data_IF_580493107254
#
_entry.id   IF_580493107254
#
_cell.length_a   1.000
_cell.length_b   1.000
_cell.length_c   1.000
_cell.angle_alpha   90.00
_cell.angle_beta   90.00
_cell.angle_gamma   90.00
#
_symmetry.space_group_name_H-M   'P 1'
#
loop_
_entity.id
_entity.type
_entity.pdbx_description
1 polymer ?
#
# COMPACT_ATOMS: atom_id res chain seq x y z
N UNK A 1 -3.51 -8.05 -5.76
CA UNK A 1 -2.93 -8.05 -4.30
C UNK A 1 -1.98 -9.23 -3.85
N UNK A 2 -2.01 -10.54 -4.47
CA UNK A 2 -1.13 -11.69 -3.95
C UNK A 2 0.45 -11.90 -4.38
N UNK A 3 0.30 -11.22 -5.35
CA UNK A 3 2.10 -10.89 -5.83
C UNK A 3 2.73 -10.41 -4.73
N UNK A 4 2.35 -9.25 -4.38
CA UNK A 4 2.73 -8.31 -3.59
C UNK A 4 3.16 -9.35 -1.53
N UNK A 5 2.01 -9.94 -1.84
CA UNK A 5 2.20 -11.05 -0.25
C UNK A 5 3.41 -11.99 -0.71
N UNK A 6 3.57 -12.19 -1.65
CA UNK A 6 4.55 -13.13 -2.06
C UNK A 6 6.64 -12.38 -2.14
N UNK A 7 5.82 -11.16 -2.43
CA UNK A 7 7.06 -10.16 -2.61
C UNK A 7 7.63 -9.88 -1.34
N UNK A 8 6.67 -9.64 -0.43
CA UNK A 8 7.36 -9.62 0.85
C UNK A 8 7.52 -9.97 1.71
N UNK A 9 7.38 -11.66 1.49
CA UNK A 9 8.25 -12.69 1.48
C UNK A 9 9.73 -13.06 1.16
N UNK A 10 9.83 -12.67 0.16
CA UNK A 10 10.77 -12.95 -1.13
C UNK A 10 12.26 -11.79 -0.64
N UNK A 11 11.54 -10.48 -0.35
CA UNK A 11 12.48 -9.55 -0.57
C UNK A 11 12.98 -9.19 0.84
N UNK A 12 14.21 -9.22 1.11
CA UNK A 12 14.73 -9.17 2.85
C UNK A 12 14.99 -7.70 3.20
N UNK A 13 14.98 -7.09 2.37
CA UNK A 13 14.94 -5.31 2.96
C UNK A 13 14.29 -4.75 3.39
N UNK A 14 14.05 -3.93 4.50
CA UNK A 14 12.73 -3.11 4.90
C UNK A 14 12.58 -2.01 3.80
N UNK A 15 13.58 -1.83 2.59
CA UNK A 15 12.82 -0.27 1.93
C UNK A 15 12.28 -1.15 0.71
N UNK A 16 13.00 -2.08 -0.16
CA UNK A 16 11.89 -2.68 -1.45
C UNK A 16 11.24 -2.92 -0.75
N UNK A 17 10.66 -4.25 0.40
CA UNK A 17 9.04 -4.35 1.28
C UNK A 17 8.35 -3.42 0.71
N UNK A 18 8.54 -2.06 1.54
CA UNK A 18 7.77 -1.10 1.42
C UNK A 18 7.74 -0.49 -0.25
N UNK A 19 8.61 -0.29 -1.07
CA UNK A 19 8.27 -0.21 -2.46
C UNK A 19 7.79 -0.97 -2.69
N UNK A 20 7.43 -2.79 -2.85
CA UNK A 20 6.91 -3.51 -3.08
C UNK A 20 5.17 -3.37 -2.67
N UNK A 21 5.42 -3.17 -1.76
CA UNK A 21 4.05 -3.05 -0.81
C UNK A 21 2.72 -1.68 -1.63
N UNK A 22 3.30 -0.67 -1.70
CA UNK A 22 3.23 0.25 -2.42
C UNK A 22 2.39 0.63 -3.61
N UNK A 23 3.49 -0.47 -4.20
CA UNK A 23 3.04 -0.24 -6.21
C UNK A 23 1.99 -1.45 -6.22
N UNK A 24 1.82 -2.36 -4.81
CA UNK A 24 0.45 -3.14 -5.60
C UNK A 24 -0.65 -2.59 -4.79
N UNK A 25 -0.49 -1.66 -3.77
CA UNK A 25 -1.67 -0.76 -3.14
C UNK A 25 -1.98 -0.42 -4.29
N UNK A 26 -1.59 0.88 -5.32
CA UNK A 26 -1.97 1.03 -6.58
C UNK A 26 -2.10 0.97 -6.96
N UNK A 27 -2.27 -0.03 -7.48
CA UNK A 27 -2.24 -0.90 -8.72
C UNK A 27 -3.76 -1.77 -8.32
N UNK A 28 -3.80 -2.12 -7.11
CA UNK A 28 -4.94 -3.13 -6.92
C UNK A 28 -6.44 -2.88 -6.35
N UNK A 29 -5.94 -1.17 -5.77
CA UNK A 29 -7.37 -0.72 -4.97
C UNK A 29 -8.11 0.31 -6.18
N UNK A 30 -7.64 0.98 -6.83
CA UNK A 30 -8.11 1.64 -7.84
C UNK A 30 -8.72 -0.03 -8.91
N UNK A 31 -7.86 -0.36 -9.12
CA UNK A 31 -9.06 -1.80 -9.60
C UNK A 31 -9.76 -2.41 -9.58
N UNK A 32 -9.90 -2.71 -8.07
CA UNK A 32 -11.14 -2.76 -7.29
C UNK A 32 -12.22 -1.78 -7.36
N UNK A 33 -11.71 -0.83 -7.20
CA UNK A 33 -13.17 0.40 -7.15
C UNK A 33 -13.05 0.38 -8.56
N UNK A 34 -12.70 0.11 -9.64
CA UNK A 34 -13.34 0.15 -10.66
C UNK A 34 -14.20 -1.31 -10.99
N UNK A 35 -13.90 -2.24 -10.45
CA UNK A 35 -14.83 -3.58 -10.32
C UNK A 35 -16.29 -2.94 -10.09
N UNK A 36 -15.87 -2.53 -8.44
CA UNK A 36 -17.19 -2.37 -7.28
C UNK A 36 -17.67 -0.93 -8.16
N UNK A 37 -17.87 -0.17 -8.97
CA UNK A 37 -18.19 1.06 -9.58
C UNK A 37 -18.87 0.25 -10.85
N UNK A 38 -18.38 -0.64 -11.15
CA UNK A 38 -19.27 -1.35 -12.74
C UNK A 38 -20.45 -2.26 -12.05
N UNK A 39 -20.55 -2.76 -10.67
CA UNK A 39 -21.57 -3.52 -10.16
C UNK A 39 -22.61 -2.28 -9.52
N UNK A 40 -21.97 -1.12 -8.94
CA UNK A 40 -22.70 -0.26 -8.07
C UNK A 40 -23.56 0.44 -9.09
N UNK A 41 -24.94 0.85 -8.67
CA UNK A 41 -25.38 1.74 -10.20
C UNK A 41 -26.11 3.08 -8.80
N UNK A 42 -25.77 3.21 -7.96
CA UNK A 42 -25.84 4.40 -7.27
C UNK A 42 -24.98 5.18 -6.49
N UNK A 43 -25.46 6.68 -6.74
CA UNK A 43 -24.13 7.56 -7.21
C UNK A 43 -23.55 7.64 -5.99
N UNK A 44 -24.34 7.74 -4.90
CA UNK A 44 -23.92 8.10 -3.25
C UNK A 44 -23.22 6.96 -2.74
N UNK A 45 -23.04 5.77 -3.36
CA UNK A 45 -22.55 5.14 -2.70
C UNK A 45 -20.79 4.65 -3.69
N UNK A 46 -21.07 5.10 -4.71
CA UNK A 46 -19.96 5.40 -5.66
C UNK A 46 -19.25 6.81 -4.98
N UNK A 47 -19.35 7.86 -4.85
CA UNK A 47 -19.02 9.05 -4.17
C UNK A 47 -17.90 8.79 -2.68
N UNK A 48 -18.63 8.15 -2.02
CA UNK A 48 -18.16 7.64 -0.79
C UNK A 48 -17.35 6.62 -1.03
N UNK A 49 -17.24 5.42 -1.92
CA UNK A 49 -16.32 4.43 -2.45
C UNK A 49 -14.77 4.91 -2.79
N UNK A 50 -15.25 6.22 -3.97
CA UNK A 50 -14.11 7.22 -4.45
C UNK A 50 -13.55 8.01 -3.35
N UNK A 51 -14.21 8.49 -2.34
CA UNK A 51 -13.58 9.39 -1.09
C UNK A 51 -12.78 8.24 -0.52
N UNK A 52 -12.98 7.36 -0.26
CA UNK A 52 -12.24 6.20 0.87
C UNK A 52 -10.97 5.95 -0.17
N UNK A 53 -10.98 5.67 -1.30
CA UNK A 53 -10.24 5.28 -1.91
C UNK A 53 -8.97 6.40 -2.35
N UNK A 54 -9.00 8.05 -2.48
CA UNK A 54 -8.46 8.54 -2.20
C UNK A 54 -8.05 8.83 -1.26
N UNK A 55 -8.53 8.72 0.45
CA UNK A 55 -8.23 8.52 1.76
C UNK A 55 -6.87 7.70 1.21
N UNK A 56 -7.02 6.45 1.04
CA UNK A 56 -6.30 5.11 1.26
C UNK A 56 -4.71 5.95 0.59
N UNK A 57 -5.31 6.34 -0.84
CA UNK A 57 -3.95 6.35 -1.74
C UNK A 57 -2.71 7.65 -1.38
N UNK A 58 -3.62 8.71 -0.37
CA UNK A 58 -2.43 9.79 0.35
C UNK A 58 -2.42 9.01 1.39
N UNK A 59 -2.84 7.81 1.84
CA UNK A 59 -2.12 7.32 3.91
C UNK A 59 -0.73 6.55 3.07
N UNK A 60 -1.61 5.86 1.89
CA UNK A 60 0.00 4.70 1.89
C UNK A 60 1.83 5.52 1.67
N UNK A 61 1.66 6.64 0.77
CA UNK A 61 2.96 7.93 0.85
C UNK A 61 2.96 8.19 2.25
N UNK A 62 2.26 8.41 3.10
CA UNK A 62 2.02 9.00 4.34
C UNK A 62 3.16 8.01 5.80
N UNK A 63 2.31 6.64 5.05
CA UNK A 63 2.52 5.06 6.01
C UNK A 63 4.27 5.30 5.65
N UNK A 64 4.30 5.15 4.41
CA UNK A 64 5.86 4.33 3.88
C UNK A 64 6.49 6.19 4.07
N UNK A 65 6.31 7.40 4.39
CA UNK A 65 7.33 7.67 4.73
C UNK A 65 7.75 8.32 6.31
N UNK A 66 6.38 7.85 6.87
CA UNK A 66 6.17 7.48 8.50
C UNK A 66 7.05 6.24 9.14
N UNK A 67 7.19 4.98 8.70
CA UNK A 67 7.94 3.87 8.06
C UNK A 67 9.31 4.25 7.80
N UNK A 68 9.20 4.71 6.67
CA UNK A 68 10.81 5.23 6.57
C UNK A 68 11.78 6.27 7.37
N UNK A 69 10.84 6.81 8.07
CA UNK A 69 11.52 7.87 9.12
C UNK A 69 11.64 6.90 10.29
N UNK A 70 11.17 6.35 10.93
CA UNK A 70 11.05 5.62 12.37
C UNK A 70 12.03 4.44 11.77
N UNK A 71 12.20 3.91 10.68
CA UNK A 71 13.45 3.32 10.67
C UNK A 71 15.04 4.02 10.44
N UNK A 72 14.86 5.01 9.75
CA UNK A 72 16.49 5.67 10.53
C UNK A 72 17.15 5.90 11.87
N UNK A 73 16.10 6.16 12.79
CA UNK A 73 17.09 6.32 14.50
C UNK A 73 17.53 4.57 14.57
N UNK A 74 16.62 3.18 13.92
CA UNK A 74 16.94 2.03 13.75
C UNK A 74 18.35 1.18 13.46
N UNK A 75 19.07 0.68 13.80
CA UNK A 75 20.38 0.38 12.86
C UNK A 75 19.72 -1.14 12.44
N UNK A 76 19.42 -0.68 10.89
CA UNK A 76 18.51 -1.65 10.55
C UNK A 76 20.34 -2.74 10.03
N UNK A 77 20.00 -3.84 10.60
CA UNK A 77 21.01 -4.62 9.94
C UNK A 77 21.12 -4.96 8.23
N UNK A 78 22.31 -5.41 8.04
CA UNK A 78 22.61 -5.51 6.68
C UNK A 78 21.53 -6.42 5.85
N UNK A 79 20.39 -6.62 6.39
CA UNK A 79 19.22 -7.60 6.09
C UNK A 79 18.19 -7.30 6.26
N UNK A 80 17.74 -5.85 6.45
CA UNK A 80 16.96 -5.20 6.95
C UNK A 80 15.76 -5.95 8.04
N UNK A 81 16.52 -6.53 8.48
CA UNK A 81 15.63 -6.72 10.46
C UNK A 81 15.62 -5.73 11.31
N UNK A 82 15.04 -5.88 12.27
CA UNK A 82 14.79 -5.05 13.25
C UNK A 82 16.00 -5.69 14.16
N UNK A 83 16.38 -5.30 15.18
CA UNK A 83 17.65 -5.77 16.21
C UNK A 83 16.37 -6.06 17.26
#
# INVERSE_FOLDING_TARGET
MASGIVGLFRFPDFYTKIHAAGVIEVCGLPFCFIGLALMQSDYTSTFKLVAIAALIFLLNPVSTYALARAAMPVKLDEKGRVK
#
